data_IF_492672946979
#
_entry.id   IF_492672946979
#
_cell.length_a   1.000
_cell.length_b   1.000
_cell.length_c   1.000
_cell.angle_alpha   90.00
_cell.angle_beta   90.00
_cell.angle_gamma   90.00
#
_symmetry.space_group_name_H-M   'P 1'
#
loop_
_entity.id
_entity.type
_entity.pdbx_description
1 polymer ?
#
# COMPACT_ATOMS: atom_id res chain seq x y z
N UNK A 1 1.93 -5.03 -1.71
CA UNK A 1 2.51 -4.44 -1.21
C UNK A 1 3.89 -4.51 -0.62
N UNK A 2 4.75 -5.56 -0.33
CA UNK A 2 6.13 -5.96 -0.51
C UNK A 2 6.66 -5.04 -1.78
N UNK A 3 6.25 -5.32 -2.38
CA UNK A 3 6.82 -5.01 -3.83
C UNK A 3 7.02 -3.33 -4.25
N UNK A 4 5.98 -2.80 -3.69
CA UNK A 4 5.93 -1.69 -4.06
C UNK A 4 6.53 -0.63 -2.85
N UNK A 5 6.81 -1.68 -1.48
CA UNK A 5 7.61 -0.92 -0.52
C UNK A 5 8.88 -0.69 -1.33
N UNK A 6 9.50 -1.87 -1.59
CA UNK A 6 10.79 -1.90 -2.40
C UNK A 6 11.22 -1.11 -2.91
N UNK A 7 10.22 -0.77 -4.06
CA UNK A 7 10.15 0.14 -4.99
C UNK A 7 10.43 1.40 -4.98
N UNK A 8 9.36 1.94 -3.64
CA UNK A 8 9.79 3.79 -2.86
C UNK A 8 11.38 3.69 -2.28
N UNK A 9 11.53 2.31 -1.78
CA UNK A 9 12.90 2.39 -1.48
C UNK A 9 14.23 2.56 -2.37
N UNK A 10 14.18 2.05 -3.47
CA UNK A 10 14.87 2.09 -4.60
C UNK A 10 15.05 3.85 -4.59
N UNK A 11 13.65 4.16 -5.32
CA UNK A 11 13.51 5.20 -5.87
C UNK A 11 13.91 6.60 -5.28
N UNK A 12 13.73 6.29 -3.61
CA UNK A 12 14.12 7.63 -3.09
C UNK A 12 15.95 7.57 -3.11
N UNK A 13 16.76 6.29 -2.90
CA UNK A 13 17.94 6.26 -3.11
C UNK A 13 18.19 6.86 -4.54
N UNK A 14 17.47 6.49 -5.29
CA UNK A 14 17.85 6.94 -6.80
C UNK A 14 18.18 8.47 -7.03
N UNK A 15 16.75 9.58 -6.50
CA UNK A 15 16.80 10.39 -6.11
C UNK A 15 17.56 11.12 -5.39
N UNK A 16 18.17 10.60 -4.37
CA UNK A 16 19.45 11.06 -3.83
C UNK A 16 20.79 11.40 -4.87
N UNK A 17 20.54 10.22 -5.65
CA UNK A 17 21.63 10.01 -6.62
C UNK A 17 21.72 10.81 -8.20
N UNK A 18 20.26 11.18 -8.33
CA UNK A 18 19.60 11.60 -9.18
C UNK A 18 20.28 13.19 -9.80
N UNK A 19 21.08 13.82 -10.35
CA UNK A 19 21.80 15.18 -11.05
C UNK A 19 20.54 16.19 -10.74
N UNK A 20 19.63 15.78 -11.66
CA UNK A 20 18.44 16.92 -12.19
C UNK A 20 17.31 16.58 -11.03
N UNK A 21 17.91 16.36 -10.38
CA UNK A 21 16.05 16.01 -9.39
C UNK A 21 15.85 16.87 -8.96
N UNK A 22 14.57 17.30 -8.43
CA UNK A 22 13.55 18.13 -7.84
C UNK A 22 13.66 18.18 -6.52
N UNK A 23 14.46 18.71 -5.64
CA UNK A 23 13.88 18.67 -3.92
C UNK A 23 12.78 18.32 -3.69
N UNK A 24 11.89 19.16 -4.51
CA UNK A 24 10.14 18.60 -3.67
C UNK A 24 10.15 17.10 -3.97
N UNK A 25 10.67 15.97 -4.89
CA UNK A 25 10.36 14.57 -5.71
C UNK A 25 11.11 13.45 -4.47
N UNK A 26 12.13 13.66 -3.24
CA UNK A 26 12.02 12.87 -2.09
C UNK A 26 10.65 13.37 -1.20
N UNK A 27 10.07 14.34 -1.66
CA UNK A 27 8.83 14.67 0.07
C UNK A 27 7.67 13.93 -1.28
N UNK A 28 7.78 13.74 -2.18
CA UNK A 28 6.49 13.09 -3.30
C UNK A 28 6.32 11.97 -2.74
N UNK A 29 7.87 11.52 -2.44
CA UNK A 29 8.41 10.31 -2.36
C UNK A 29 7.84 9.57 -0.96
N UNK A 30 8.25 10.46 -0.33
CA UNK A 30 7.75 10.27 1.28
C UNK A 30 6.30 10.42 1.69
N UNK A 31 5.81 11.17 0.52
CA UNK A 31 4.25 10.56 0.68
C UNK A 31 3.61 9.46 0.24
N UNK A 32 4.60 8.98 -0.73
CA UNK A 32 3.87 7.55 -1.40
C UNK A 32 3.82 6.66 -0.01
N UNK A 33 5.38 6.51 0.60
CA UNK A 33 6.03 5.81 1.55
C UNK A 33 4.35 5.61 2.81
N UNK A 34 4.77 7.23 3.22
CA UNK A 34 3.40 7.01 4.20
C UNK A 34 1.78 6.24 3.45
N UNK A 35 1.59 6.99 2.13
CA UNK A 35 0.29 5.87 2.26
C UNK A 35 0.10 4.90 2.09
N UNK A 36 1.43 4.31 1.72
CA UNK A 36 1.28 2.65 1.64
C UNK A 36 1.10 1.97 2.99
N UNK A 37 1.94 2.80 3.83
CA UNK A 37 2.04 2.66 5.47
C UNK A 37 0.59 2.43 6.01
N UNK A 38 -0.22 4.04 5.83
CA UNK A 38 -1.72 3.72 5.99
C UNK A 38 -2.36 2.80 5.09
N UNK A 39 -2.27 2.18 4.06
CA UNK A 39 -2.95 1.38 3.52
C UNK A 39 -2.34 -0.14 4.23
N UNK A 40 -1.59 -0.36 4.64
CA UNK A 40 -0.88 -1.76 5.73
C UNK A 40 -1.83 -1.68 7.00
N UNK A 41 -2.30 -0.73 7.39
CA UNK A 41 -2.44 -0.63 9.02
C UNK A 41 -3.73 -0.39 8.78
N UNK A 42 -4.49 -0.34 7.56
CA UNK A 42 -6.53 -0.52 7.38
C UNK A 42 -6.63 -2.12 6.53
N UNK A 43 -5.54 -2.79 6.32
CA UNK A 43 -5.51 -4.23 5.71
C UNK A 43 -5.15 -4.61 7.09
N UNK A 44 -3.98 -4.80 7.60
CA UNK A 44 -3.79 -5.56 8.81
C UNK A 44 -3.57 -5.10 9.94
N UNK A 45 -3.93 -4.19 10.00
CA UNK A 45 -4.04 -3.36 11.34
C UNK A 45 -2.65 -3.01 11.94
N UNK A 46 -2.44 -1.74 13.08
CA UNK A 46 -1.31 -1.30 13.36
C UNK A 46 -0.14 -2.58 14.41
N UNK A 47 0.97 -3.02 13.89
CA UNK A 47 1.56 -4.10 14.58
C UNK A 47 2.39 -3.36 15.98
N UNK A 48 2.64 -2.31 16.12
CA UNK A 48 2.95 -1.49 17.51
C UNK A 48 2.27 -1.38 18.26
N UNK A 49 1.18 -1.38 17.72
CA UNK A 49 -0.19 -0.95 18.77
C UNK A 49 -1.15 -2.38 18.90
N UNK A 50 -0.63 -3.55 18.13
CA UNK A 50 -1.22 -4.70 18.43
C UNK A 50 -0.24 -5.57 19.51
N UNK A 51 1.06 -5.33 19.02
CA UNK A 51 2.60 -5.90 20.01
C UNK A 51 2.20 -5.43 21.57
N UNK A 52 1.35 -4.25 21.87
CA UNK A 52 1.01 -3.54 23.25
C UNK A 52 -0.04 -3.22 23.87
N UNK A 53 -1.43 -4.24 23.15
CA UNK A 53 -2.22 -4.46 23.06
C UNK A 53 -3.36 -2.64 23.34
N UNK A 54 -2.77 -1.69 22.63
CA UNK A 54 -3.37 -0.57 22.33
C UNK A 54 -4.75 -0.89 21.55
N UNK A 55 -5.89 -0.04 21.86
CA UNK A 55 -6.50 0.16 21.39
C UNK A 55 -6.35 1.13 19.87
N UNK A 56 -6.64 -0.02 18.87
CA UNK A 56 -7.03 0.32 17.88
C UNK A 56 -7.93 0.05 16.79
N UNK A 57 -8.54 0.80 15.78
CA UNK A 57 -9.03 0.06 14.63
C UNK A 57 -9.47 -1.07 14.57
N UNK A 58 -10.61 -1.76 14.19
CA UNK A 58 -9.84 -3.45 13.59
C UNK A 58 -9.66 -3.38 12.59
N UNK A 59 -9.08 -4.30 12.09
CA UNK A 59 -8.48 -3.90 10.17
C UNK A 59 -9.40 -4.96 9.54
N UNK A 60 -9.24 -4.83 7.89
CA UNK A 60 -9.81 -5.70 7.58
C UNK A 60 -9.80 -7.47 7.00
N UNK A 61 -8.42 -7.30 7.55
CA UNK A 61 -8.05 -8.59 8.28
C UNK A 61 -8.52 -9.43 9.17
N UNK A 62 -8.64 -8.43 9.85
CA UNK A 62 -9.21 -9.24 11.76
C UNK A 62 -10.66 -9.17 11.24
N UNK A 63 -11.91 -8.31 10.54
CA UNK A 63 -12.67 -8.42 10.79
C UNK A 63 -13.06 -9.55 9.33
N UNK A 64 -12.44 -10.32 8.56
CA UNK A 64 -12.63 -11.48 7.79
C UNK A 64 -12.44 -13.22 8.21
N UNK A 65 -10.94 -12.71 9.18
CA UNK A 65 -10.81 -13.87 10.28
C UNK A 65 -11.79 -14.11 11.47
N UNK A 66 -12.62 -13.05 11.66
CA UNK A 66 -14.06 -13.05 12.78
C UNK A 66 -15.05 -13.90 11.99
N UNK A 67 -15.04 -13.77 10.70
CA UNK A 67 -16.02 -14.21 9.73
C UNK A 67 -15.80 -15.60 9.56
N UNK A 68 -14.48 -15.78 9.18
CA UNK A 68 -14.07 -17.20 8.41
C UNK A 68 -13.77 -18.10 10.00
N UNK A 69 -13.21 -17.84 11.40
CA UNK A 69 -13.62 -18.08 12.35
C UNK A 69 -15.12 -18.84 12.69
N UNK A 70 -16.03 -17.50 12.79
CA UNK A 70 -17.28 -18.25 12.89
C UNK A 70 -18.15 -18.84 12.19
N UNK A 71 -17.43 -18.97 11.01
CA UNK A 71 -18.29 -19.73 10.03
C UNK A 71 -17.19 -21.17 9.68
N UNK A 72 -16.22 -21.45 10.44
CA UNK A 72 -15.39 -22.50 9.46
C UNK A 72 -15.61 -23.89 10.13
N UNK A 73 -16.29 -24.04 11.19
CA UNK A 73 -17.22 -25.34 11.26
C UNK A 73 -18.88 -24.98 11.77
N UNK A 74 -19.30 -24.07 11.05
CA UNK A 74 -20.44 -24.48 11.12
C UNK A 74 -21.54 -24.82 10.16
N UNK A 75 -22.71 -25.12 10.55
CA UNK A 75 -23.78 -25.43 9.36
C UNK A 75 -24.76 -24.58 9.64
N UNK A 76 -25.13 -23.81 10.44
CA UNK A 76 -26.33 -22.80 10.35
C UNK A 76 -25.73 -21.50 9.71
N UNK A 77 -26.12 -20.76 8.76
CA UNK A 77 -26.45 -19.47 8.20
C UNK A 77 -25.51 -18.55 9.08
N UNK A 78 -24.65 -17.58 8.53
CA UNK A 78 -24.10 -16.50 9.01
C UNK A 78 -24.78 -15.79 9.92
N UNK A 79 -24.54 -14.98 11.20
CA UNK A 79 -25.11 -14.65 11.91
C UNK A 79 -25.82 -13.09 11.36
N UNK A 80 -25.90 -12.38 12.15
CA UNK A 80 -26.39 -10.99 11.89
C UNK A 80 -25.37 -10.13 11.76
N UNK A 81 -24.00 -10.37 13.16
CA UNK A 81 -23.22 -9.70 13.36
C UNK A 81 -22.09 -10.17 12.27
N UNK A 82 -22.07 -11.34 11.94
CA UNK A 82 -20.90 -11.86 10.60
C UNK A 82 -21.22 -11.07 9.34
N UNK A 83 -22.63 -11.15 8.85
CA UNK A 83 -23.10 -9.98 7.62
C UNK A 83 -22.76 -9.14 7.96
N UNK A 84 -22.68 -8.04 8.97
CA UNK A 84 -22.73 -6.80 9.77
C UNK A 84 -20.31 -6.17 9.03
N UNK A 85 -19.97 -7.91 9.52
CA UNK A 85 -18.53 -7.43 9.75
C UNK A 85 -18.06 -7.57 7.99
N UNK A 86 -18.92 -8.45 7.14
CA UNK A 86 -18.87 -8.61 6.10
C UNK A 86 -18.96 -7.44 5.04
N UNK A 87 -20.04 -6.20 4.94
CA UNK A 87 -20.26 -5.17 4.88
C UNK A 87 -19.32 -4.36 4.86
N UNK A 88 -18.76 -4.38 6.41
CA UNK A 88 -17.78 -3.26 6.39
C UNK A 88 -16.53 -3.96 6.09
N UNK A 89 -16.50 -4.67 5.62
CA UNK A 89 -14.72 -5.15 5.42
C UNK A 89 -14.57 -5.00 3.57
N UNK A 90 -15.68 -5.19 2.83
CA UNK A 90 -16.25 -4.98 1.65
C UNK A 90 -16.13 -3.56 1.11
N UNK A 91 -16.63 -2.55 2.19
CA UNK A 91 -16.81 -1.39 2.04
C UNK A 91 -15.28 -0.53 1.94
N UNK A 92 -14.51 -1.27 3.05
CA UNK A 92 -13.22 -0.84 3.26
C UNK A 92 -11.98 -1.30 2.69
N UNK A 93 -12.41 -2.59 1.93
CA UNK A 93 -11.29 -2.98 0.68
C UNK A 93 -11.60 -2.70 -0.40
N UNK A 94 -12.98 -1.81 -1.00
CA UNK A 94 -13.09 -1.62 -2.11
C UNK A 94 -12.54 0.26 -2.54
N UNK A 95 -12.47 0.89 -1.39
CA UNK A 95 -11.53 1.75 -1.01
C UNK A 95 -9.86 1.84 -0.57
N UNK A 96 -9.83 0.61 0.04
CA UNK A 96 -7.89 0.21 -0.26
C UNK A 96 -7.61 -0.03 -0.85
N UNK A 97 -8.42 -0.46 -2.31
CA UNK A 97 -8.15 -1.08 -3.42
C UNK A 97 -7.77 -0.17 -4.32
N UNK A 98 -8.56 0.70 -4.46
CA UNK A 98 -8.95 1.84 -5.35
C UNK A 98 -7.53 2.96 -5.44
N UNK A 99 -7.37 2.95 -3.74
CA UNK A 99 -6.11 3.76 -3.11
C UNK A 99 -4.58 3.05 -3.63
N UNK A 100 -4.09 1.59 -3.81
CA UNK A 100 -3.38 1.00 -4.01
C UNK A 100 -3.42 1.08 -5.26
N UNK A 101 -4.22 0.86 -6.05
CA UNK A 101 -3.95 1.06 -7.45
C UNK A 101 -3.63 2.53 -7.97
N UNK A 102 -4.32 3.40 -7.49
CA UNK A 102 -3.73 4.98 -7.42
C UNK A 102 -2.12 4.68 -7.60
N UNK A 103 -2.12 4.79 -6.29
CA UNK A 103 -0.81 4.56 -5.65
C UNK A 103 0.55 3.91 -6.48
N UNK A 104 0.32 2.42 -6.66
CA UNK A 104 1.35 1.72 -7.90
C UNK A 104 0.75 1.64 -9.35
N UNK A 105 0.12 2.27 -9.83
CA UNK A 105 0.00 2.28 -11.56
C UNK A 105 -0.17 3.57 -11.95
N UNK A 106 -0.39 4.43 -10.76
CA UNK A 106 0.03 6.04 -11.59
C UNK A 106 0.91 6.83 -10.80
N UNK A 107 0.80 6.87 -9.31
CA UNK A 107 1.56 7.81 -9.00
C UNK A 107 3.05 7.47 -8.79
N UNK A 108 3.32 6.44 -8.00
CA UNK A 108 4.51 5.87 -8.51
C UNK A 108 5.50 5.64 -9.76
N UNK A 109 5.04 5.25 -11.05
CA UNK A 109 5.48 5.09 -12.25
C UNK A 109 5.50 6.64 -12.76
N UNK A 110 4.92 7.74 -12.09
CA UNK A 110 4.98 8.96 -12.98
C UNK A 110 6.01 9.48 -11.75
N UNK A 111 6.37 9.14 -10.63
CA UNK A 111 7.35 9.54 -10.05
C UNK A 111 8.96 9.45 -10.50
N UNK A 112 8.85 7.96 -10.91
CA UNK A 112 9.78 6.60 -11.59
C UNK A 112 10.22 7.91 -12.50
N UNK A 113 9.18 7.91 -13.80
CA UNK A 113 9.64 8.50 -14.52
C UNK A 113 10.24 9.82 -15.03
N UNK A 114 9.89 10.78 -14.25
CA UNK A 114 10.36 12.00 -13.27
C UNK A 114 11.94 11.67 -13.21
N UNK A 115 12.30 10.78 -12.20
CA UNK A 115 13.48 10.50 -11.91
C UNK A 115 14.26 10.18 -12.93
N UNK A 116 13.90 9.09 -13.66
CA UNK A 116 14.70 8.68 -15.09
C UNK A 116 15.28 10.07 -16.33
N UNK A 117 14.25 10.87 -16.07
CA UNK A 117 14.79 11.95 -17.08
C UNK A 117 15.59 13.01 -16.48
N UNK A 118 15.87 12.77 -15.00
CA UNK A 118 16.77 13.51 -14.58
C UNK A 118 18.25 12.91 -14.10
N UNK A 119 18.21 11.75 -14.73
CA UNK A 119 19.26 11.03 -14.65
C UNK A 119 19.74 10.09 -13.54
N UNK A 120 18.41 9.47 -12.98
CA UNK A 120 18.44 8.62 -11.46
C UNK A 120 18.51 7.26 -12.19
N UNK A 121 19.65 6.76 -11.25
CA UNK A 121 19.87 5.48 -12.15
C UNK A 121 18.71 4.74 -11.66
N UNK A 122 18.61 2.93 -12.35
CA UNK A 122 17.73 2.25 -12.99
C UNK A 122 17.57 1.87 -11.88
N UNK A 123 16.62 1.27 -11.44
CA UNK A 123 15.06 0.94 -9.75
C UNK A 123 14.88 -0.26 -10.11
N UNK A 124 15.30 -1.50 -8.94
CA UNK A 124 14.39 -2.37 -9.39
C UNK A 124 12.79 -2.63 -9.34
N UNK A 125 11.75 -3.09 -10.11
CA UNK A 125 10.62 -3.19 -10.95
C UNK A 125 9.92 -2.07 -11.50
N UNK A 126 11.30 -0.98 -12.07
CA UNK A 126 10.92 0.29 -13.33
C UNK A 126 10.90 -0.42 -14.33
N UNK A 127 10.00 -0.22 -15.22
CA UNK A 127 9.95 -0.96 -16.49
C UNK A 127 11.01 0.80 -17.88
N UNK A 128 11.62 -0.22 -18.20
CA UNK A 128 12.66 1.01 -18.85
C UNK A 128 12.16 1.52 -19.99
N UNK A 129 11.90 3.18 -20.22
CA UNK A 129 11.66 3.46 -21.90
C UNK A 129 12.58 3.04 -22.68
N UNK A 130 12.18 3.10 -23.87
CA UNK A 130 13.07 2.66 -25.05
C UNK A 130 12.58 3.64 -26.28
N UNK A 131 13.55 4.24 -26.63
CA UNK A 131 13.27 5.12 -27.35
C UNK A 131 14.18 4.58 -28.86
N UNK A 132 13.52 4.23 -29.71
CA UNK A 132 14.59 4.09 -31.44
C UNK A 132 15.01 5.04 -31.87
N UNK A 133 16.64 5.45 -32.13
CA UNK A 133 17.20 6.21 -32.79
C UNK A 133 16.48 6.48 -34.55
#
# INVERSE_FOLDING_TARGET
TGEAQTRIDFLRKALDEAPEADPAWMADADRLDDRLKDLRVLLNGDPIKSAKNFPQPVSITSRVNRIVEGQWNASAAPTGTLRTNYDIAATQFDGALTELRQLVEVDLPALEERAEKAGAPWTPGRLPTWTRE
#
